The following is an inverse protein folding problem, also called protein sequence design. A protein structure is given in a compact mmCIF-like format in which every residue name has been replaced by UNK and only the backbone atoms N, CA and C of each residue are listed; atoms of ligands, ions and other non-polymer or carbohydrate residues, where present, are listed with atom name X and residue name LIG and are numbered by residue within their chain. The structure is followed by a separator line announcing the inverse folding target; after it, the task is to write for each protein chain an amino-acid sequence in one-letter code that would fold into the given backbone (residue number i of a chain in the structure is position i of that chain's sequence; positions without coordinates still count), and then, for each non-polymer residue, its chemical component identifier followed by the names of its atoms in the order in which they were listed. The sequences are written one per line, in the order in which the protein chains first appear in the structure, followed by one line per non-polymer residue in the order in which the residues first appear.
data_IF_176972305472
#
_entry.id   IF_176972305472
#
_cell.length_a   1.000
_cell.length_b   1.000
_cell.length_c   1.000
_cell.angle_alpha   90.00
_cell.angle_beta   90.00
_cell.angle_gamma   90.00
#
_symmetry.space_group_name_H-M   'P 1'
#
loop_
_entity.id
_entity.type
_entity.pdbx_description
1 polymer ?
#
# COMPACT_ATOMS: atom_id res chain seq x y z
N UNK A 1 -21.93 -38.18 -7.57
CA UNK A 1 -22.51 -37.23 -8.66
C UNK A 1 -21.40 -36.07 -9.02
N UNK A 2 -20.56 -36.46 -9.90
CA UNK A 2 -19.86 -35.57 -10.39
C UNK A 2 -20.30 -33.79 -10.48
N UNK A 3 -20.29 -32.42 -9.77
CA UNK A 3 -20.62 -31.56 -10.16
C UNK A 3 -19.17 -30.78 -10.75
N UNK A 4 -19.62 -30.63 -12.55
CA UNK A 4 -18.12 -30.22 -13.39
C UNK A 4 -18.69 -28.22 -12.81
N UNK A 5 -17.79 -27.94 -12.86
CA UNK A 5 -17.35 -26.38 -12.42
C UNK A 5 -16.47 -26.14 -13.60
N UNK A 6 -16.99 -25.69 -14.65
CA UNK A 6 -15.62 -24.64 -15.41
C UNK A 6 -15.11 -23.82 -15.04
N UNK A 7 -13.89 -24.68 -15.17
CA UNK A 7 -12.13 -23.63 -14.96
C UNK A 7 -12.31 -21.69 -14.60
N UNK A 8 -12.82 -21.46 -13.80
CA UNK A 8 -13.23 -20.23 -13.47
C UNK A 8 -12.69 -20.12 -11.96
N UNK A 9 -11.09 -20.06 -11.89
CA UNK A 9 -10.89 -19.69 -10.46
C UNK A 9 -11.54 -18.10 -9.76
N UNK A 10 -12.57 -18.19 -9.36
CA UNK A 10 -12.92 -16.75 -8.75
C UNK A 10 -12.39 -16.34 -7.47
N UNK A 11 -11.35 -15.28 -8.03
CA UNK A 11 -10.36 -14.85 -6.56
C UNK A 11 -11.51 -14.53 -5.63
N UNK A 12 -11.62 -15.08 -4.65
CA UNK A 12 -11.79 -15.09 -3.17
C UNK A 12 -11.77 -13.56 -2.72
N UNK A 13 -12.31 -12.90 -2.59
CA UNK A 13 -12.39 -11.37 -2.31
C UNK A 13 -12.49 -11.91 -0.55
N UNK A 14 -11.99 -11.23 0.09
CA UNK A 14 -11.64 -11.39 1.62
C UNK A 14 -11.80 -9.80 2.19
N UNK A 15 -12.65 -9.28 2.50
CA UNK A 15 -12.80 -7.82 3.61
C UNK A 15 -12.12 -7.87 4.69
N UNK A 16 -11.39 -6.67 5.06
CA UNK A 16 -10.97 -6.58 5.94
C UNK A 16 -10.85 -5.32 6.53
N UNK A 17 -11.00 -5.18 7.53
CA UNK A 17 -10.86 -3.61 7.93
C UNK A 17 -9.12 -3.67 8.28
N UNK A 18 -8.58 -2.61 8.06
CA UNK A 18 -7.62 -1.66 8.16
C UNK A 18 -7.00 -0.68 8.98
N UNK A 19 -6.12 -0.94 10.24
CA UNK A 19 -5.61 0.16 10.76
C UNK A 19 -4.22 0.18 10.34
N UNK A 20 -3.74 1.26 9.69
CA UNK A 20 -2.37 1.94 8.71
C UNK A 20 -1.70 2.86 9.42
N UNK A 21 -1.29 2.93 10.79
CA UNK A 21 -0.26 3.86 11.29
C UNK A 21 0.89 3.94 10.25
N UNK A 22 1.16 5.17 10.19
CA UNK A 22 2.85 5.60 8.92
C UNK A 22 3.18 6.94 9.35
N UNK A 23 4.60 6.48 9.58
CA UNK A 23 5.38 8.07 9.59
C UNK A 23 6.20 8.40 8.07
N UNK A 24 6.07 9.83 7.70
CA UNK A 24 6.34 10.12 7.07
C UNK A 24 7.60 10.91 6.48
N UNK A 25 8.72 11.05 6.00
CA UNK A 25 9.68 11.37 6.03
C UNK A 25 9.93 12.70 4.89
N UNK A 26 9.69 13.79 4.42
CA UNK A 26 10.27 14.28 3.07
C UNK A 26 11.88 14.32 2.99
N UNK A 27 12.11 14.14 1.75
CA UNK A 27 13.85 13.50 1.55
C UNK A 27 14.06 14.94 -0.04
N UNK A 28 13.70 15.70 -0.78
CA UNK A 28 14.02 16.24 -1.69
C UNK A 28 12.64 16.88 -2.48
N UNK A 29 13.20 18.21 -2.95
CA UNK A 29 12.03 19.17 -3.51
C UNK A 29 12.43 19.47 -4.46
N UNK A 30 11.75 19.10 -6.15
CA UNK A 30 11.94 19.84 -7.19
C UNK A 30 10.80 21.08 -7.64
N UNK A 31 11.02 21.71 -7.93
CA UNK A 31 10.27 23.08 -7.86
C UNK A 31 8.82 22.85 -6.89
N UNK A 32 8.20 22.38 -7.60
CA UNK A 32 6.53 22.60 -6.61
C UNK A 32 6.25 21.09 -6.14
N UNK A 33 7.21 20.15 -6.41
CA UNK A 33 6.93 18.75 -6.12
C UNK A 33 7.86 18.15 -5.36
N UNK A 34 7.07 17.79 -4.02
CA UNK A 34 7.82 17.47 -2.68
C UNK A 34 8.31 15.38 -2.45
N UNK A 35 9.56 15.19 -3.11
CA UNK A 35 9.48 13.19 -2.81
C UNK A 35 9.53 12.59 -0.78
N UNK A 36 8.85 12.16 -0.54
CA UNK A 36 8.83 11.54 0.42
C UNK A 36 9.35 9.78 0.73
N UNK A 37 9.34 9.39 1.57
CA UNK A 37 9.06 7.73 2.13
C UNK A 37 8.70 7.86 2.97
N UNK A 38 7.33 7.11 3.04
CA UNK A 38 6.39 6.66 3.67
C UNK A 38 6.92 5.15 4.71
N UNK A 39 6.70 5.14 5.98
CA UNK A 39 6.83 3.93 6.16
C UNK A 39 5.62 3.26 7.31
N UNK A 40 4.91 2.27 7.35
CA UNK A 40 3.45 1.85 7.23
C UNK A 40 3.72 0.44 8.17
N UNK A 41 2.96 0.34 9.20
CA UNK A 41 2.44 -0.79 9.62
C UNK A 41 1.27 -1.58 9.87
N UNK A 42 0.46 -1.57 8.88
CA UNK A 42 -0.76 -2.01 8.46
C UNK A 42 -0.85 -3.22 9.36
N UNK A 43 -2.06 -3.02 9.85
CA UNK A 43 -2.46 -4.05 11.24
C UNK A 43 -4.14 -3.83 10.33
N UNK A 44 -4.16 -5.26 9.77
CA UNK A 44 -5.66 -6.00 8.89
C UNK A 44 -6.11 -6.96 10.07
N UNK A 45 -7.70 -6.62 9.66
CA UNK A 45 -8.41 -7.47 10.83
C UNK A 45 -9.62 -8.38 9.62
N UNK A 46 -9.34 -9.56 9.62
CA UNK A 46 -10.30 -10.42 8.89
C UNK A 46 -10.99 -11.14 9.94
N UNK A 47 -12.10 -12.22 9.33
CA UNK A 47 -12.94 -12.50 10.11
C UNK A 47 -12.34 -14.02 9.97
N UNK A 48 -11.72 -13.85 11.44
CA UNK A 48 -11.27 -15.49 11.80
C UNK A 48 -9.17 -15.22 11.80
N UNK A 49 -8.88 -14.21 11.39
CA UNK A 49 -7.58 -14.16 11.61
C UNK A 49 -6.89 -12.82 11.69
N UNK A 50 -5.96 -12.41 11.72
CA UNK A 50 -5.51 -10.82 12.25
C UNK A 50 -3.99 -10.96 11.15
N UNK A 51 -3.85 -10.12 10.12
CA UNK A 51 -2.16 -9.52 9.81
C UNK A 51 -1.76 -8.33 10.37
N UNK A 52 -0.37 -8.56 10.68
CA UNK A 52 0.50 -7.24 10.80
C UNK A 52 1.50 -7.34 10.04
N UNK A 53 1.73 -6.16 9.40
CA UNK A 53 3.04 -5.77 8.14
C UNK A 53 4.18 -4.59 8.41
N UNK A 54 4.97 -4.46 7.89
CA UNK A 54 6.15 -3.45 7.71
C UNK A 54 5.82 -3.17 6.00
N UNK A 55 5.56 -2.06 5.65
CA UNK A 55 5.48 -1.27 4.25
C UNK A 55 6.29 -0.61 4.68
N UNK A 56 7.18 -0.03 3.22
CA UNK A 56 8.13 1.40 2.46
C UNK A 56 7.33 1.55 1.42
N UNK A 57 7.09 3.20 1.43
CA UNK A 57 6.10 3.60 -0.09
C UNK A 57 7.30 4.93 -0.20
N UNK A 58 7.18 4.67 -1.42
CA UNK A 58 7.98 6.04 -2.06
C UNK A 58 7.08 6.97 -1.85
N UNK A 59 6.54 8.17 -2.44
CA UNK A 59 5.40 9.20 -2.54
C UNK A 59 5.98 10.47 -3.12
N UNK A 60 5.30 10.99 -3.75
CA UNK A 60 5.07 12.69 -4.17
C UNK A 60 3.79 13.37 -3.42
N UNK A 61 4.15 14.81 -3.60
CA UNK A 61 3.75 15.63 -2.57
C UNK A 61 3.47 16.62 -3.67
N UNK A 62 2.39 17.54 -4.10
CA UNK A 62 2.20 18.60 -4.64
C UNK A 62 1.76 19.88 -4.02
N UNK A 63 1.59 20.94 -3.38
CA UNK A 63 1.35 21.92 -2.46
C UNK A 63 0.43 22.90 -3.45
N UNK A 64 -0.89 22.57 -3.34
CA UNK A 64 -1.76 23.77 -4.31
C UNK A 64 -2.22 24.94 -3.04
N UNK A 65 -1.40 25.87 -2.68
CA UNK A 65 -1.63 26.76 -1.72
C UNK A 65 -1.31 26.23 -0.42
N UNK A 66 -1.39 27.01 0.09
CA UNK A 66 -1.42 27.05 1.88
C UNK A 66 -2.17 25.82 2.81
N UNK A 67 -3.63 25.67 2.14
CA UNK A 67 -3.94 24.98 2.83
C UNK A 67 -3.86 23.37 2.22
N UNK A 68 -3.82 23.08 0.80
CA UNK A 68 -4.57 21.99 0.10
C UNK A 68 -3.23 21.51 -0.45
N UNK A 69 -3.05 20.11 -0.72
CA UNK A 69 -2.03 19.50 -1.48
C UNK A 69 -2.78 18.20 -2.39
N UNK A 70 -1.72 17.84 -3.21
CA UNK A 70 -1.96 16.47 -3.78
C UNK A 70 -0.48 15.43 -3.20
N UNK A 71 -1.51 14.33 -3.14
CA UNK A 71 -0.11 13.03 -2.72
C UNK A 71 -0.68 12.54 -3.54
N UNK A 72 0.63 11.60 -4.19
CA UNK A 72 0.59 10.46 -4.99
C UNK A 72 1.59 9.57 -4.31
N UNK A 73 1.17 7.90 -3.78
CA UNK A 73 1.42 7.13 -3.23
C UNK A 73 1.92 5.98 -3.62
N UNK A 74 3.14 6.05 -3.87
CA UNK A 74 3.46 4.87 -4.93
C UNK A 74 3.22 3.03 -4.37
N UNK A 75 3.04 2.01 -5.15
CA UNK A 75 3.27 0.84 -4.71
C UNK A 75 4.55 0.65 -3.43
N UNK A 76 4.31 -0.15 -2.58
CA UNK A 76 5.68 -0.52 -1.76
C UNK A 76 6.79 -1.13 -2.40
N UNK A 77 7.72 -0.41 -1.85
CA UNK A 77 9.12 -0.99 -2.70
C UNK A 77 9.95 -1.76 -1.89
N UNK A 78 9.06 -1.87 -0.78
CA UNK A 78 9.47 -3.08 0.41
C UNK A 78 7.97 -3.22 1.47
N UNK A 79 7.73 -4.53 1.47
CA UNK A 79 6.67 -5.29 2.07
C UNK A 79 7.28 -6.51 3.02
N UNK A 80 6.80 -6.49 4.14
CA UNK A 80 6.77 -7.38 5.25
C UNK A 80 5.40 -7.70 5.75
N UNK A 81 5.04 -9.31 5.72
CA UNK A 81 3.83 -9.59 5.81
C UNK A 81 3.63 -10.77 6.41
N UNK A 82 2.78 -10.50 8.11
CA UNK A 82 2.75 -11.39 8.61
C UNK A 82 1.04 -12.20 9.45
N UNK A 83 0.68 -12.96 8.72
CA UNK A 83 -0.02 -13.71 9.34
C UNK A 83 -0.37 -14.61 10.45
N UNK A 84 -1.33 -13.92 11.35
CA UNK A 84 -1.87 -15.42 12.60
C UNK A 84 -2.09 -16.71 12.51
N UNK A 85 -0.74 -17.27 12.27
CA UNK A 85 -0.70 -18.93 11.91
C UNK A 85 -0.41 -19.66 10.91
N UNK A 86 0.39 -18.02 10.02
CA UNK A 86 1.36 -19.30 9.08
C UNK A 86 2.86 -18.64 8.88
N UNK A 87 3.83 -19.43 9.35
CA UNK A 87 5.42 -19.20 9.11
C UNK A 87 5.66 -18.95 7.96
N UNK A 88 4.71 -18.12 6.84
CA UNK A 88 5.00 -17.86 5.97
C UNK A 88 5.34 -16.17 5.97
N UNK A 89 6.60 -15.51 5.62
CA UNK A 89 7.16 -14.69 5.39
C UNK A 89 7.19 -14.16 4.15
N UNK A 90 6.40 -12.93 3.61
CA UNK A 90 6.47 -12.60 2.17
C UNK A 90 7.36 -11.00 2.74
N UNK A 91 9.15 -11.44 1.66
CA UNK A 91 10.03 -10.47 1.60
C UNK A 91 10.00 -10.10 0.44
N UNK A 92 8.91 -9.33 0.05
CA UNK A 92 9.43 -8.55 -1.30
C UNK A 92 10.64 -7.39 -1.55
N UNK A 93 11.24 -7.16 -1.92
CA UNK A 93 12.12 -5.85 -3.02
C UNK A 93 11.74 -5.59 -4.07
N UNK A 94 10.91 -4.64 -4.65
CA UNK A 94 10.26 -4.69 -5.52
C UNK A 94 9.36 -5.33 -5.51
N UNK A 95 8.53 -5.31 -5.23
CA UNK A 95 6.86 -6.55 -4.36
C UNK A 95 6.27 -7.17 -5.90
N UNK A 96 7.20 -7.55 -6.57
CA UNK A 96 6.29 -7.74 -8.33
C UNK A 96 5.97 -6.90 -9.23
N UNK A 97 5.78 -5.74 -8.72
CA UNK A 97 5.32 -4.62 -10.03
C UNK A 97 6.77 -4.87 -10.83
N UNK A 98 6.74 -4.33 -12.18
CA UNK A 98 7.28 -3.82 -13.14
C UNK A 98 7.11 -2.24 -13.10
N UNK A 99 8.06 -1.50 -13.88
CA UNK A 99 7.71 -0.09 -13.90
C UNK A 99 6.39 0.98 -14.25
N UNK A 100 5.94 -0.07 -15.01
CA UNK A 100 4.83 0.20 -15.53
C UNK A 100 3.35 -0.08 -14.21
N UNK A 101 3.86 -1.27 -13.57
CA UNK A 101 2.64 -1.06 -11.96
C UNK A 101 2.80 0.05 -10.94
N UNK A 102 4.37 0.71 -10.82
CA UNK A 102 4.38 1.72 -10.26
C UNK A 102 3.96 2.72 -10.77
N UNK A 103 3.74 2.98 -11.71
CA UNK A 103 2.72 4.43 -12.23
C UNK A 103 0.90 4.30 -12.60
N UNK A 104 0.63 2.81 -12.47
CA UNK A 104 -0.56 2.29 -12.58
C UNK A 104 -1.47 2.24 -11.36
N UNK A 105 -0.99 1.39 -10.14
CA UNK A 105 -1.41 1.02 -9.05
C UNK A 105 -1.06 2.32 -8.13
N UNK A 106 -1.06 3.49 -8.59
CA UNK A 106 -0.45 4.90 -7.35
C UNK A 106 -1.93 4.98 -6.85
N UNK A 107 -1.77 5.34 -5.45
CA UNK A 107 -3.22 5.90 -4.95
C UNK A 107 -2.88 7.42 -5.22
N UNK A 108 -3.53 8.27 -5.47
CA UNK A 108 -3.73 9.16 -5.46
C UNK A 108 -4.66 10.34 -4.47
N UNK A 109 -4.29 11.33 -3.82
CA UNK A 109 -5.52 11.69 -2.44
C UNK A 109 -5.10 13.48 -2.75
N UNK A 110 -6.27 13.67 -2.51
CA UNK A 110 -5.89 15.16 -2.03
C UNK A 110 -6.11 15.49 0.02
N UNK A 111 -5.16 16.39 0.15
CA UNK A 111 -4.83 16.56 1.18
C UNK A 111 -5.10 17.87 1.61
N UNK A 112 -5.78 17.93 2.99
CA UNK A 112 -5.55 19.24 3.49
C UNK A 112 -5.04 20.00 5.11
N UNK A 113 -4.70 20.99 5.05
CA UNK A 113 -3.81 21.55 5.93
C UNK A 113 -4.76 22.76 7.00
N UNK A 114 -4.99 21.39 8.19
CA UNK A 114 -6.07 22.00 9.13
C UNK A 114 -4.64 22.88 10.07
#
# INVERSE_FOLDING_TARGET
TKTTTDGVTFKTKTNATSIIPFARYSFGELGSVRFFGQGELPINIYDGYNSVGLNARPGLEIPLGEKWGLNMLMPPIFSFINNDGSTNFYFGINDGYNIQDYILDTAIGVIYKF
#
